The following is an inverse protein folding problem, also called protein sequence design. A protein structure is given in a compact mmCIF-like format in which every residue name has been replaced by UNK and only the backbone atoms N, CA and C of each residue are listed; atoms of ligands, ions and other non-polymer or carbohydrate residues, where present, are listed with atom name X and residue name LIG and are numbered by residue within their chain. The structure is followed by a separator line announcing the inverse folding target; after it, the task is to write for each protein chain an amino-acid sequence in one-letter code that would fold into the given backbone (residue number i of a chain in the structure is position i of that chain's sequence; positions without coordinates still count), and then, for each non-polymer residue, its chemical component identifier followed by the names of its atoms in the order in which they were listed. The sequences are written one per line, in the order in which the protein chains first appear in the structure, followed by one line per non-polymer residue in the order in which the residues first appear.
data_IF_810027676288
#
_entry.id   IF_810027676288
#
_cell.length_a   1.000
_cell.length_b   1.000
_cell.length_c   1.000
_cell.angle_alpha   90.00
_cell.angle_beta   90.00
_cell.angle_gamma   90.00
#
_symmetry.space_group_name_H-M   'P 1'
#
loop_
_entity.id
_entity.type
_entity.pdbx_description
1 polymer ?
#
# COMPACT_ATOMS: atom_id res chain seq x y z
N UNK A 1 17.07 -17.87 -37.02
CA UNK A 1 16.75 -16.72 -35.84
C UNK A 1 15.62 -16.02 -35.24
N UNK A 2 15.18 -16.60 -34.34
CA UNK A 2 13.71 -16.90 -33.68
C UNK A 2 13.97 -15.42 -33.00
N UNK A 3 12.89 -14.66 -33.22
CA UNK A 3 12.72 -13.50 -32.40
C UNK A 3 11.63 -13.95 -31.09
N UNK A 4 12.51 -14.49 -30.08
CA UNK A 4 11.87 -14.09 -28.70
C UNK A 4 10.80 -13.72 -28.15
N UNK A 5 9.90 -13.91 -28.26
CA UNK A 5 8.39 -12.92 -28.32
C UNK A 5 8.41 -12.00 -26.59
N UNK A 6 8.42 -11.17 -26.78
CA UNK A 6 8.27 -10.17 -25.28
C UNK A 6 8.34 -10.40 -24.05
N UNK A 7 7.12 -12.13 -24.00
CA UNK A 7 7.01 -12.50 -22.80
C UNK A 7 8.37 -13.83 -22.67
N UNK A 8 9.00 -14.64 -23.26
CA UNK A 8 10.12 -15.28 -23.22
C UNK A 8 11.44 -14.35 -22.39
N UNK A 9 11.32 -13.48 -22.81
CA UNK A 9 12.14 -12.33 -22.53
C UNK A 9 12.05 -11.85 -20.94
N UNK A 10 11.02 -11.32 -21.26
CA UNK A 10 10.54 -10.70 -19.76
C UNK A 10 10.52 -11.88 -18.65
N UNK A 11 10.76 -12.64 -18.79
CA UNK A 11 10.35 -14.20 -17.74
C UNK A 11 12.23 -14.51 -17.54
N UNK A 12 12.87 -14.72 -18.77
CA UNK A 12 13.99 -14.60 -18.82
C UNK A 12 14.88 -13.70 -17.75
N UNK A 13 14.61 -12.03 -18.17
CA UNK A 13 14.96 -11.09 -17.13
C UNK A 13 14.58 -11.45 -15.36
N UNK A 14 13.50 -11.52 -15.63
CA UNK A 14 12.99 -12.34 -14.07
C UNK A 14 13.41 -13.07 -13.36
N UNK A 15 14.10 -13.99 -14.11
CA UNK A 15 14.59 -15.11 -13.70
C UNK A 15 16.09 -15.02 -13.48
N UNK A 16 16.45 -14.09 -14.27
CA UNK A 16 18.26 -13.79 -14.06
C UNK A 16 18.29 -12.97 -12.78
N UNK A 17 17.67 -11.87 -12.59
CA UNK A 17 17.96 -10.61 -11.84
C UNK A 17 17.43 -11.63 -10.28
N UNK A 18 16.70 -12.48 -10.07
CA UNK A 18 16.82 -13.34 -9.00
C UNK A 18 18.03 -13.80 -8.50
N UNK A 19 18.28 -14.74 -9.31
CA UNK A 19 19.80 -15.80 -9.85
C UNK A 19 20.89 -14.80 -9.42
N UNK A 20 21.48 -13.78 -9.94
CA UNK A 20 22.46 -13.04 -9.78
C UNK A 20 22.32 -11.99 -9.12
N UNK A 21 22.36 -12.42 -7.52
CA UNK A 21 22.04 -11.16 -6.72
C UNK A 21 21.48 -9.80 -6.58
N UNK A 22 20.85 -9.85 -7.73
CA UNK A 22 19.93 -8.18 -8.33
C UNK A 22 18.87 -7.89 -7.74
N UNK A 23 18.19 -8.86 -6.57
CA UNK A 23 17.17 -8.99 -5.64
C UNK A 23 17.97 -8.16 -4.08
N UNK A 24 18.85 -8.59 -4.05
CA UNK A 24 19.12 -7.74 -2.51
C UNK A 24 20.02 -6.11 -3.10
N UNK A 25 20.32 -6.42 -4.23
CA UNK A 25 20.94 -5.15 -4.77
C UNK A 25 19.69 -4.07 -5.00
N UNK A 26 18.35 -4.35 -5.45
CA UNK A 26 17.57 -3.47 -5.61
C UNK A 26 17.07 -3.04 -3.79
N UNK A 27 16.88 -4.31 -2.74
CA UNK A 27 16.83 -3.90 -1.43
C UNK A 27 16.99 -2.84 -1.09
N UNK A 28 18.87 -3.13 -1.06
CA UNK A 28 19.72 -1.80 -0.88
C UNK A 28 19.37 -0.82 -1.32
N UNK A 29 19.18 -0.57 -2.83
CA UNK A 29 18.20 0.75 -3.21
C UNK A 29 17.60 1.30 -2.76
N UNK A 30 16.14 0.42 -2.00
CA UNK A 30 15.09 1.07 -1.42
C UNK A 30 15.93 2.09 -0.31
N UNK A 31 16.88 1.82 0.61
CA UNK A 31 17.41 2.18 1.54
C UNK A 31 18.41 3.88 0.72
N UNK A 32 18.21 4.22 -0.23
CA UNK A 32 18.32 5.61 -0.76
C UNK A 32 17.76 6.60 -0.14
N UNK A 33 18.42 7.71 -0.37
CA UNK A 33 17.92 8.78 0.41
C UNK A 33 16.64 9.89 -0.92
N UNK A 34 17.56 9.09 -2.42
CA UNK A 34 16.99 9.72 -3.23
C UNK A 34 15.32 9.03 -3.80
N UNK A 35 14.34 10.16 -3.71
CA UNK A 35 12.34 9.68 -3.58
C UNK A 35 12.53 8.94 -5.48
N UNK A 36 13.53 9.13 -6.64
CA UNK A 36 13.60 9.24 -7.91
C UNK A 36 14.24 7.46 -7.49
N UNK A 37 14.71 7.44 -6.86
CA UNK A 37 15.23 5.93 -6.76
C UNK A 37 14.50 4.91 -6.24
N UNK A 38 14.10 5.18 -4.83
CA UNK A 38 12.98 4.40 -4.60
C UNK A 38 11.47 4.45 -5.17
N UNK A 39 11.20 5.00 -5.45
CA UNK A 39 10.27 4.89 -6.60
C UNK A 39 10.50 3.88 -7.70
N UNK A 40 11.78 3.87 -8.63
CA UNK A 40 11.89 3.50 -9.51
C UNK A 40 12.43 1.80 -9.19
N UNK A 41 12.92 1.68 -8.08
CA UNK A 41 13.18 0.62 -7.23
C UNK A 41 11.76 -0.38 -6.76
N UNK A 42 10.60 0.61 -6.15
CA UNK A 42 9.39 0.25 -5.67
C UNK A 42 8.59 -0.41 -7.49
N UNK A 43 8.21 0.42 -8.49
CA UNK A 43 7.82 -0.26 -9.48
C UNK A 43 8.49 -1.07 -10.16
N UNK A 44 10.04 -1.49 -10.06
CA UNK A 44 10.61 -2.33 -10.50
C UNK A 44 10.36 -3.82 -9.74
N UNK A 45 10.45 -3.79 -8.66
CA UNK A 45 9.89 -4.93 -7.82
C UNK A 45 8.47 -5.63 -7.87
N UNK A 46 6.99 -4.85 -7.88
CA UNK A 46 6.29 -5.00 -8.42
C UNK A 46 5.70 -5.05 -9.58
N UNK A 47 6.79 -5.28 -10.73
CA UNK A 47 6.74 -5.58 -11.93
C UNK A 47 7.39 -7.23 -11.78
N UNK A 48 8.36 -7.63 -10.75
CA UNK A 48 8.84 -8.91 -10.30
C UNK A 48 7.72 -9.52 -9.52
N UNK A 49 7.29 -8.90 -8.99
CA UNK A 49 6.35 -9.72 -7.96
C UNK A 49 5.16 -10.69 -8.65
N UNK A 50 5.13 -9.94 -9.71
CA UNK A 50 4.07 -10.41 -11.13
C UNK A 50 4.50 -11.83 -10.79
N UNK A 51 5.73 -12.95 -10.74
CA UNK A 51 5.59 -13.90 -11.01
C UNK A 51 5.86 -14.51 -9.57
N UNK A 52 5.20 -15.80 -9.39
CA UNK A 52 4.90 -15.93 -7.58
C UNK A 52 6.54 -16.24 -7.22
N UNK A 53 7.21 -17.28 -7.87
CA UNK A 53 8.61 -17.95 -6.93
C UNK A 53 9.29 -16.06 -6.79
N UNK A 54 9.33 -15.01 -7.82
CA UNK A 54 9.98 -13.74 -7.08
C UNK A 54 8.93 -13.09 -6.14
N UNK A 55 7.56 -13.50 -5.82
CA UNK A 55 6.75 -12.71 -5.40
C UNK A 55 7.37 -13.32 -3.58
N UNK A 56 7.01 -14.39 -3.52
CA UNK A 56 7.78 -14.93 -2.04
C UNK A 56 9.83 -15.02 -2.01
N UNK A 57 9.97 -14.56 -2.86
CA UNK A 57 11.50 -14.00 -2.57
C UNK A 57 11.51 -12.32 -2.38
N UNK A 58 10.59 -11.61 -2.84
CA UNK A 58 10.75 -10.40 -2.30
C UNK A 58 10.28 -9.99 -1.19
N UNK A 59 8.94 -10.15 -0.66
CA UNK A 59 7.99 -10.65 0.31
C UNK A 59 8.71 -11.13 1.64
N UNK A 60 10.10 -11.99 1.47
CA UNK A 60 11.17 -12.53 2.56
C UNK A 60 12.42 -11.24 2.77
N UNK A 61 12.51 -11.07 1.54
CA UNK A 61 13.80 -9.67 1.44
C UNK A 61 13.28 -7.85 1.83
N UNK A 62 12.78 -7.73 0.75
CA UNK A 62 12.22 -6.21 1.30
C UNK A 62 11.14 -6.05 1.88
N UNK A 63 9.92 -6.75 2.46
CA UNK A 63 9.54 -6.36 2.84
C UNK A 63 9.63 -5.55 4.31
N UNK A 64 10.11 -5.06 4.79
CA UNK A 64 11.07 -4.39 6.02
C UNK A 64 11.08 -3.50 5.38
N UNK A 65 11.96 -3.02 4.42
CA UNK A 65 12.42 -1.93 3.54
C UNK A 65 11.47 -1.14 3.16
N UNK A 66 10.67 -1.52 2.40
CA UNK A 66 9.15 -1.42 1.84
C UNK A 66 8.23 -0.62 3.11
N UNK A 67 8.15 -0.96 4.18
CA UNK A 67 7.90 -0.77 5.34
C UNK A 67 8.23 0.32 6.32
N UNK A 68 9.83 0.30 5.98
CA UNK A 68 10.38 1.08 6.39
C UNK A 68 10.46 2.63 6.24
N UNK A 69 10.09 2.40 4.68
CA UNK A 69 9.86 3.65 3.71
C UNK A 69 8.55 4.14 3.65
N UNK A 70 7.69 3.51 4.58
CA UNK A 70 5.54 4.38 4.58
C UNK A 70 6.16 5.29 5.52
N UNK A 71 5.43 6.48 5.40
CA UNK A 71 4.58 7.38 6.56
C UNK A 71 4.46 7.23 7.44
N UNK A 72 4.69 7.37 8.84
CA UNK A 72 4.08 7.26 10.14
C UNK A 72 3.24 8.09 10.69
N UNK A 73 2.28 8.38 9.90
CA UNK A 73 1.27 9.64 10.41
C UNK A 73 2.07 10.63 10.33
N UNK A 74 1.20 11.37 11.75
CA UNK A 74 2.25 12.63 12.05
C UNK A 74 3.52 13.08 12.19
N UNK A 75 4.11 11.96 12.24
CA UNK A 75 6.00 11.85 11.62
C UNK A 75 5.91 11.91 10.86
N UNK A 76 6.32 13.15 9.69
CA UNK A 76 7.14 13.00 8.64
C UNK A 76 7.80 11.98 8.22
N UNK A 77 7.65 11.15 7.14
CA UNK A 77 8.43 9.67 6.50
C UNK A 77 9.98 10.47 6.75
N UNK A 78 10.99 9.63 7.13
CA UNK A 78 12.35 9.77 7.43
C UNK A 78 13.14 10.38 6.23
N UNK A 79 12.65 10.16 4.99
CA UNK A 79 12.74 10.87 3.89
C UNK A 79 12.03 11.77 3.18
N UNK A 80 11.06 12.03 3.82
CA UNK A 80 9.96 13.31 2.73
C UNK A 80 10.03 12.98 1.66
N UNK A 81 9.29 11.45 1.29
CA UNK A 81 9.24 10.99 -0.16
C UNK A 81 7.62 11.47 -0.58
N UNK A 82 7.67 12.13 -1.65
CA UNK A 82 6.41 12.35 -2.48
C UNK A 82 5.41 11.28 -2.77
N UNK A 83 4.26 12.24 -2.85
CA UNK A 83 2.91 11.13 -2.89
C UNK A 83 3.15 9.59 -3.67
N UNK A 84 3.65 9.85 -5.26
CA UNK A 84 3.46 9.10 -5.91
C UNK A 84 4.50 8.34 -5.73
N UNK A 85 5.42 7.81 -4.50
CA UNK A 85 6.48 7.37 -4.26
C UNK A 85 5.87 6.52 -3.64
N UNK A 86 5.30 6.80 -2.08
CA UNK A 86 4.36 6.26 -1.37
C UNK A 86 3.45 5.24 -2.06
N UNK A 87 2.77 6.05 -2.67
CA UNK A 87 1.31 5.22 -4.07
C UNK A 87 2.15 3.96 -4.08
N UNK A 88 3.46 4.16 -5.07
CA UNK A 88 4.27 2.82 -5.40
C UNK A 88 4.83 2.02 -4.80
N UNK A 89 4.82 2.56 -3.62
CA UNK A 89 5.15 1.33 -2.69
C UNK A 89 4.13 0.58 -2.45
N UNK A 90 3.06 1.56 -1.95
CA UNK A 90 2.29 1.09 -1.39
C UNK A 90 1.42 -0.28 -2.34
N UNK A 91 1.38 0.04 -3.77
CA UNK A 91 1.08 -0.94 -4.95
C UNK A 91 1.50 -2.14 -4.92
N UNK A 92 3.07 -1.85 -4.68
CA UNK A 92 4.35 -2.91 -4.55
C UNK A 92 3.89 -3.87 -3.40
N UNK A 93 3.61 -3.56 -1.99
CA UNK A 93 3.33 -3.98 -1.22
C UNK A 93 1.76 -4.69 -1.39
N UNK A 94 0.78 -4.16 -1.56
CA UNK A 94 -0.43 -4.72 -2.15
C UNK A 94 -0.36 -5.88 -3.25
N UNK A 95 0.74 -5.93 -4.44
CA UNK A 95 1.36 -7.08 -5.10
C UNK A 95 1.53 -8.07 -4.47
N UNK A 96 2.53 -8.05 -3.30
CA UNK A 96 3.57 -8.90 -2.49
C UNK A 96 2.72 -9.77 -1.75
N UNK A 97 1.47 -9.44 -1.30
CA UNK A 97 0.94 -9.47 -0.09
C UNK A 97 -0.81 -10.44 -1.00
N UNK A 98 -1.07 -9.95 -2.27
CA UNK A 98 -1.73 -10.72 -2.96
C UNK A 98 -1.63 -12.29 -3.36
N UNK A 99 -2.79 -12.90 -2.75
CA UNK A 99 -2.43 -14.22 -3.58
C UNK A 99 -1.53 -15.10 -2.39
N UNK A 100 -1.10 -14.11 -1.34
CA UNK A 100 0.22 -14.74 -0.60
C UNK A 100 -0.07 -14.49 0.87
N UNK A 101 -0.54 -15.45 1.62
CA UNK A 101 -0.84 -15.11 3.24
C UNK A 101 0.75 -15.37 4.04
N UNK A 102 1.84 -15.75 3.78
CA UNK A 102 2.45 -15.71 4.15
C UNK A 102 3.57 -14.54 3.80
N UNK A 103 3.45 -13.99 2.58
CA UNK A 103 3.66 -12.38 2.65
C UNK A 103 2.58 -11.80 3.26
N UNK A 104 1.75 -11.56 3.48
CA UNK A 104 1.02 -11.13 4.50
C UNK A 104 1.03 -10.93 5.59
N UNK A 105 1.84 -12.67 6.43
CA UNK A 105 2.04 -12.34 7.79
C UNK A 105 3.36 -11.85 7.91
N UNK A 106 4.43 -11.92 6.89
CA UNK A 106 5.67 -11.22 6.80
C UNK A 106 5.30 -9.19 7.12
N UNK A 107 4.43 -8.78 6.27
CA UNK A 107 4.11 -7.57 6.41
C UNK A 107 3.36 -7.18 7.79
N UNK A 108 2.87 -8.34 8.74
CA UNK A 108 2.29 -7.83 9.69
C UNK A 108 3.44 -8.00 11.01
N UNK A 109 4.05 -8.69 10.66
CA UNK A 109 5.30 -8.91 11.98
C UNK A 109 6.12 -7.52 11.07
N UNK A 110 6.66 -7.18 10.29
CA UNK A 110 7.10 -5.69 9.85
C UNK A 110 6.42 -4.36 10.40
N UNK A 111 5.50 -4.64 11.61
CA UNK A 111 4.43 -3.51 11.58
C UNK A 111 4.09 -2.51 11.22
N UNK A 112 3.57 -3.12 9.59
CA UNK A 112 2.92 -2.40 8.99
C UNK A 112 1.81 -2.02 9.35
N UNK A 113 0.81 -2.55 9.83
CA UNK A 113 -0.80 -2.53 9.98
C UNK A 113 -0.80 -0.83 10.72
N UNK A 114 -0.26 -0.64 11.85
CA UNK A 114 -0.05 0.81 12.60
C UNK A 114 -0.30 1.76 11.88
N UNK A 115 1.29 1.60 10.73
CA UNK A 115 1.30 2.64 9.65
C UNK A 115 0.25 2.84 8.42
N UNK A 116 0.06 1.69 8.11
CA UNK A 116 -1.11 1.80 7.24
C UNK A 116 -2.50 2.05 7.67
N UNK A 117 -3.03 1.35 8.70
CA UNK A 117 -4.26 2.65 9.29
C UNK A 117 -4.04 3.66 9.56
N UNK A 118 -2.72 3.92 10.18
CA UNK A 118 -2.53 5.45 10.03
C UNK A 118 -2.63 6.32 8.62
N UNK A 119 -2.19 5.84 7.35
CA UNK A 119 -2.24 6.53 6.44
C UNK A 119 -3.49 6.60 5.80
N UNK A 120 -4.35 5.01 6.07
CA UNK A 120 -5.61 4.95 5.33
C UNK A 120 -6.54 6.53 6.29
N UNK A 121 -6.28 6.55 7.31
CA UNK A 121 -6.95 7.95 8.19
C UNK A 121 -6.57 9.31 8.03
N UNK A 122 -5.41 9.42 8.13
CA UNK A 122 -4.83 10.82 8.31
C UNK A 122 -4.11 11.66 6.73
N UNK A 123 -3.93 10.67 5.78
CA UNK A 123 -3.46 11.42 4.65
C UNK A 123 -4.36 12.06 4.13
N UNK A 124 -3.56 13.37 3.87
CA UNK A 124 -4.53 14.24 3.07
C UNK A 124 -4.37 13.94 1.80
N UNK A 125 -3.71 12.63 1.11
CA UNK A 125 -4.16 12.44 -0.33
C UNK A 125 -4.97 10.91 -0.28
N UNK A 126 -5.98 11.31 -1.07
CA UNK A 126 -6.78 9.84 -1.54
C UNK A 126 -6.21 9.49 -2.10
N UNK A 127 -5.44 9.12 -3.08
CA UNK A 127 -4.31 8.18 -3.96
C UNK A 127 -3.63 7.40 -3.13
N UNK A 128 -2.89 7.71 -1.75
CA UNK A 128 -1.77 7.01 -0.40
C UNK A 128 -3.30 6.19 0.33
N UNK A 129 -4.52 7.03 0.99
CA UNK A 129 -5.65 6.58 1.72
C UNK A 129 -6.22 4.82 0.76
N UNK A 130 -6.32 5.36 -0.51
CA UNK A 130 -7.19 4.26 -1.00
C UNK A 130 -6.25 2.54 -1.44
N UNK A 131 -4.46 3.09 -1.79
CA UNK A 131 -3.64 2.32 -2.39
C UNK A 131 -3.54 1.49 -0.10
N UNK A 132 -3.62 2.50 0.28
CA UNK A 132 -3.55 1.83 2.00
C UNK A 132 -4.20 0.55 2.37
N UNK A 133 -5.72 0.97 1.69
CA UNK A 133 -7.07 0.91 1.98
C UNK A 133 -6.91 -0.69 1.09
N UNK A 134 -6.55 -1.10 0.44
CA UNK A 134 -6.93 -2.03 -0.89
C UNK A 134 -5.55 -3.03 0.22
N UNK A 135 -4.32 -2.59 0.46
CA UNK A 135 -3.20 -3.46 1.06
C UNK A 135 -4.49 -3.98 2.64
N UNK A 136 -4.55 -3.20 3.10
CA UNK A 136 -5.49 -3.73 4.50
C UNK A 136 -6.61 -4.51 4.42
N UNK A 137 -7.48 -4.51 3.05
CA UNK A 137 -8.87 -5.18 2.57
C UNK A 137 -8.12 -6.57 2.45
N UNK A 138 -6.77 -6.71 1.72
CA UNK A 138 -6.10 -8.11 1.48
C UNK A 138 -6.00 -8.62 3.09
N UNK A 139 -5.24 -7.86 3.61
CA UNK A 139 -4.42 -8.65 5.10
C UNK A 139 -5.90 -9.33 5.61
N UNK A 140 -7.06 -8.11 5.67
CA UNK A 140 -8.04 -8.79 6.37
C UNK A 140 -9.00 -9.62 5.88
N UNK A 141 -8.60 -10.11 4.76
CA UNK A 141 -9.27 -11.30 3.67
C UNK A 141 -9.01 -12.57 4.54
N UNK A 142 -7.81 -12.87 5.00
CA UNK A 142 -6.80 -14.06 5.14
C UNK A 142 -7.39 -14.27 6.82
N UNK A 143 -8.23 -15.25 7.02
CA UNK A 143 -8.75 -15.46 7.80
C UNK A 143 -7.76 -15.76 8.98
N UNK A 144 -6.70 -16.50 9.05
CA UNK A 144 -5.84 -16.42 10.18
C UNK A 144 -5.33 -15.63 10.53
N UNK A 145 -4.77 -14.76 9.97
CA UNK A 145 -4.08 -12.74 10.02
C UNK A 145 -5.26 -12.21 10.51
N UNK A 146 -6.71 -12.55 10.13
CA UNK A 146 -7.71 -11.60 10.69
C UNK A 146 -8.22 -12.23 12.22
N UNK A 147 -8.08 -13.38 12.26
CA UNK A 147 -7.93 -13.43 13.63
C UNK A 147 -7.01 -13.29 14.85
N UNK A 148 -5.73 -13.17 14.02
CA UNK A 148 -4.61 -12.93 15.01
C UNK A 148 -4.58 -11.11 14.91
N UNK A 149 -5.24 -10.69 14.43
CA UNK A 149 -4.97 -8.91 14.38
C UNK A 149 -6.53 -8.83 15.57
N UNK A 150 -7.59 -9.39 15.36
CA UNK A 150 -8.57 -9.18 16.57
C UNK A 150 -8.84 -9.74 17.74
N UNK A 151 -7.44 -10.94 18.37
CA UNK A 151 -6.47 -10.58 19.35
C UNK A 151 -6.00 -9.34 19.53
N UNK A 152 -4.90 -8.74 18.73
CA UNK A 152 -4.49 -7.59 19.20
C UNK A 152 -5.58 -6.48 19.22
N UNK A 153 -6.80 -6.82 19.26
CA UNK A 153 -7.43 -5.52 19.51
C UNK A 153 -7.85 -4.63 18.40
N UNK A 154 -7.85 -5.21 16.81
CA UNK A 154 -7.79 -4.54 15.44
C UNK A 154 -9.28 -4.98 15.07
N UNK A 155 -9.59 -4.47 14.39
CA UNK A 155 -11.36 -4.54 14.31
C UNK A 155 -11.71 -4.25 12.69
N UNK A 156 -12.22 -4.55 12.13
CA UNK A 156 -12.94 -3.99 11.01
C UNK A 156 -12.80 -2.91 10.60
N UNK A 157 -13.93 -1.93 11.41
CA UNK A 157 -13.44 -0.43 11.09
C UNK A 157 -11.95 0.02 10.54
N UNK A 158 -11.25 -0.18 11.28
CA UNK A 158 -9.68 0.03 11.24
C UNK A 158 -9.16 -0.22 9.36
N UNK A 159 -10.11 -1.16 8.60
CA UNK A 159 -9.41 -1.57 7.60
C UNK A 159 -10.51 -1.42 6.36
N UNK A 160 -11.48 0.08 7.00
CA UNK A 160 -12.27 0.73 5.86
C UNK A 160 -11.61 1.75 5.08
N UNK A 161 -12.11 1.95 4.27
CA UNK A 161 -11.84 3.85 3.84
C UNK A 161 -12.41 3.89 4.37
N UNK A 162 -11.30 5.66 5.07
CA UNK A 162 -12.46 6.23 6.04
C UNK A 162 -13.26 7.64 4.75
N UNK A 163 -14.57 7.25 4.96
CA UNK A 163 -15.31 7.57 3.83
C UNK A 163 -15.18 9.49 4.32
N UNK A 164 -14.82 10.25 3.27
CA UNK A 164 -14.26 11.39 3.61
C UNK A 164 -15.83 12.16 3.80
N UNK A 165 -15.77 12.35 4.65
CA UNK A 165 -16.86 13.62 5.49
C UNK A 165 -17.00 14.71 4.99
N UNK A 166 -17.24 14.75 3.23
CA UNK A 166 -17.62 16.41 2.91
C UNK A 166 -18.70 17.28 4.07
N UNK A 167 -18.37 17.94 4.31
CA UNK A 167 -18.75 19.15 5.54
C UNK A 167 -19.91 19.43 4.78
N UNK A 168 -21.34 18.24 5.65
CA UNK A 168 -22.48 19.07 5.03
C UNK A 168 -22.73 20.40 5.61
N UNK A 169 -23.10 21.04 3.78
CA UNK A 169 -23.15 22.60 4.67
C UNK A 169 -24.52 22.61 5.53
N UNK A 170 -24.36 23.12 6.45
CA UNK A 170 -25.42 23.48 7.38
C UNK A 170 -26.08 24.60 6.63
N UNK A 171 -27.20 24.36 5.82
CA UNK A 171 -28.23 25.28 6.01
C UNK A 171 -28.89 25.22 7.38
N UNK A 172 -28.58 26.92 7.51
CA UNK A 172 -29.52 27.52 8.72
C UNK A 172 -30.54 28.35 7.71
N UNK A 173 -31.94 28.14 8.41
CA UNK A 173 -33.43 29.51 8.17
C UNK A 173 -33.41 28.84 6.63
N UNK A 174 -34.66 29.46 7.26
CA UNK A 174 -35.95 29.72 7.80
C UNK A 174 -37.36 28.94 8.04
N UNK A 175 -37.91 29.33 9.47
CA UNK A 175 -39.02 28.51 9.72
C UNK A 175 -40.30 29.14 8.40
N UNK A 176 -41.00 28.70 7.65
CA UNK A 176 -42.63 29.63 7.08
C UNK A 176 -43.22 29.82 8.34
N UNK A 177 -44.00 31.88 8.17
CA UNK A 177 -45.42 31.92 8.61
C UNK A 177 -45.82 31.88 7.55
N UNK A 178 -47.06 30.99 7.39
CA UNK A 178 -48.48 31.56 6.58
C UNK A 178 -48.73 32.87 7.07
N UNK A 179 -49.31 34.04 5.81
CA UNK A 179 -50.44 34.28 6.22
C UNK A 179 -51.53 34.57 4.91
N UNK A 180 -52.38 34.23 4.94
CA UNK A 180 -53.55 34.16 3.93
C UNK A 180 -53.85 35.92 3.29
N UNK A 181 -54.86 35.99 2.56
CA UNK A 181 -55.09 37.10 1.49
C UNK A 181 -55.81 37.90 1.47
N UNK A 182 -55.51 39.10 0.72
CA UNK A 182 -56.14 40.54 0.11
C UNK A 182 -57.57 40.24 0.94
N UNK A 183 -57.33 42.21 0.56
CA UNK A 183 -58.40 42.73 -0.29
C UNK A 183 -57.99 43.49 -1.39
#
# INVERSE_FOLDING_TARGET
MVMLGSSQWSNYIRATVRKEKGLPILVELLRSDSDKVVRAVSIALRNLSIDRRNKDLIGSYAMRDLVSNLPSGQQRPAKNLEEDTVVAILNTIHEIVTDSSENARSLAQAQAIEKLVAINRTSQSARETKAASHVLQTVWSYKELRNALTKDGWNKSHFQPTATVTPKATKNGKPGYDDTPSP
#
